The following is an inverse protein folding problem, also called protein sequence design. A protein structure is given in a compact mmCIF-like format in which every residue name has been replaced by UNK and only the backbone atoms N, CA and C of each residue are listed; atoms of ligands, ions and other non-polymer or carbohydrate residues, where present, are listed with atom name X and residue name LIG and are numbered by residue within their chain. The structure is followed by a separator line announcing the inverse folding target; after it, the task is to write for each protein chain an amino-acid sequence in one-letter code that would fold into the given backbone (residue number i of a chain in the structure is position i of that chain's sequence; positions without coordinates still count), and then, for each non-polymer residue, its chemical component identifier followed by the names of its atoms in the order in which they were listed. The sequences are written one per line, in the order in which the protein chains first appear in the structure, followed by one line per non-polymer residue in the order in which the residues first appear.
data_IF_558811999907
#
_entry.id   IF_558811999907
#
_cell.length_a   1.000
_cell.length_b   1.000
_cell.length_c   1.000
_cell.angle_alpha   90.00
_cell.angle_beta   90.00
_cell.angle_gamma   90.00
#
_symmetry.space_group_name_H-M   'P 1'
#
loop_
_entity.id
_entity.type
_entity.pdbx_description
1 polymer ?
#
# COMPACT_ATOMS: atom_id res chain seq x y z
N UNK A 1 -21.11 -11.29 22.21
CA UNK A 1 -19.54 -11.64 21.20
C UNK A 1 -19.98 -12.30 20.49
N UNK A 2 -21.09 -12.57 19.84
CA UNK A 2 -21.07 -12.89 18.35
C UNK A 2 -21.19 -11.78 17.23
N UNK A 3 -21.18 -11.04 17.62
CA UNK A 3 -20.72 -9.41 16.58
C UNK A 3 -19.18 -9.52 16.81
N UNK A 4 -18.03 -10.27 17.35
CA UNK A 4 -16.63 -9.95 17.69
C UNK A 4 -16.36 -11.52 16.79
N UNK A 5 -16.86 -12.51 16.89
CA UNK A 5 -16.26 -13.77 16.23
C UNK A 5 -15.83 -13.14 14.45
N UNK A 6 -16.58 -12.93 13.94
CA UNK A 6 -16.09 -12.53 11.89
C UNK A 6 -14.55 -12.00 12.27
N UNK A 7 -14.38 -10.96 12.87
CA UNK A 7 -13.04 -9.96 13.14
C UNK A 7 -11.86 -11.22 14.12
N UNK A 8 -12.22 -11.96 14.89
CA UNK A 8 -11.47 -13.17 15.56
C UNK A 8 -10.00 -13.09 14.78
N UNK A 9 -9.89 -13.68 13.81
CA UNK A 9 -8.84 -13.76 12.64
C UNK A 9 -8.27 -12.83 12.51
N UNK A 10 -8.54 -11.44 12.52
CA UNK A 10 -8.13 -9.72 12.18
C UNK A 10 -7.36 -9.34 13.51
N UNK A 11 -8.32 -10.05 14.47
CA UNK A 11 -7.21 -9.29 15.81
C UNK A 11 -5.93 -10.28 16.43
N UNK A 12 -6.53 -11.54 16.07
CA UNK A 12 -5.61 -12.28 16.45
C UNK A 12 -4.34 -11.95 15.71
N UNK A 13 -4.17 -12.18 14.28
CA UNK A 13 -3.10 -11.31 13.41
C UNK A 13 -2.87 -10.28 13.75
N UNK A 14 -3.79 -9.32 14.44
CA UNK A 14 -2.95 -7.78 14.66
C UNK A 14 -2.21 -8.07 15.76
N UNK A 15 -2.55 -8.81 16.85
CA UNK A 15 -2.12 -8.97 18.03
C UNK A 15 -0.64 -9.76 18.21
N UNK A 16 -0.47 -10.83 17.00
CA UNK A 16 -0.03 -11.67 16.68
C UNK A 16 1.37 -10.75 15.82
N UNK A 17 0.85 -9.93 14.76
CA UNK A 17 1.97 -9.20 14.41
C UNK A 17 2.36 -8.06 14.87
N UNK A 18 1.54 -7.43 15.80
CA UNK A 18 2.33 -6.21 17.18
C UNK A 18 3.35 -6.86 18.14
N UNK A 19 2.72 -8.21 18.41
CA UNK A 19 3.86 -8.50 19.56
C UNK A 19 5.41 -8.74 18.65
N UNK A 20 4.94 -9.62 17.47
CA UNK A 20 6.48 -9.86 16.82
C UNK A 20 6.85 -8.51 16.43
N UNK A 21 6.46 -7.65 15.68
CA UNK A 21 6.69 -6.11 15.74
C UNK A 21 7.64 -5.22 16.54
N UNK A 22 7.22 -5.85 18.00
CA UNK A 22 7.33 -5.03 19.34
C UNK A 22 8.80 -5.91 19.96
N UNK A 23 8.99 -7.40 19.72
CA UNK A 23 10.02 -8.26 19.98
C UNK A 23 11.00 -8.21 18.93
N UNK A 24 11.10 -8.04 17.98
CA UNK A 24 11.59 -7.93 16.72
C UNK A 24 12.11 -6.44 16.53
N UNK A 25 11.95 -5.35 17.36
CA UNK A 25 12.30 -4.16 16.91
C UNK A 25 11.69 -3.54 15.77
N UNK A 26 10.83 -4.31 14.81
CA UNK A 26 10.84 -4.23 13.21
C UNK A 26 10.02 -2.69 12.74
N UNK A 27 9.07 -2.09 14.25
CA UNK A 27 8.47 -1.06 14.34
C UNK A 27 9.00 -0.16 15.44
N UNK A 28 8.92 1.41 15.24
CA UNK A 28 9.51 2.12 16.25
C UNK A 28 8.34 2.02 17.16
N UNK A 29 7.98 2.14 18.34
CA UNK A 29 6.86 2.42 19.06
C UNK A 29 5.75 3.58 18.61
N UNK A 30 5.90 4.20 17.90
CA UNK A 30 5.02 4.94 17.09
C UNK A 30 4.69 4.43 16.21
N UNK A 31 5.44 3.67 15.82
CA UNK A 31 5.43 3.02 14.08
C UNK A 31 4.20 1.94 14.63
N UNK A 32 4.11 1.35 15.78
CA UNK A 32 3.22 0.09 15.96
C UNK A 32 2.01 0.48 16.33
N UNK A 33 2.03 1.80 17.03
CA UNK A 33 0.89 2.90 17.25
C UNK A 33 -0.25 3.08 15.95
N UNK A 34 0.91 3.42 14.93
CA UNK A 34 -0.08 3.60 13.27
C UNK A 34 -0.21 2.58 12.62
N UNK A 35 0.54 0.83 12.73
CA UNK A 35 0.12 -0.39 12.45
C UNK A 35 -0.81 -0.62 12.71
N UNK A 36 -1.78 -0.14 14.34
CA UNK A 36 -2.68 -1.06 15.22
C UNK A 36 -3.96 -0.11 14.54
N UNK A 37 -3.45 1.41 14.49
CA UNK A 37 -4.82 1.87 14.08
C UNK A 37 -4.86 1.84 12.57
N UNK A 38 -3.97 1.85 11.23
CA UNK A 38 -4.21 1.44 9.71
C UNK A 38 -4.93 0.38 10.08
N UNK A 39 -4.16 -0.88 10.78
CA UNK A 39 -4.98 -2.23 11.02
C UNK A 39 -6.45 -1.98 11.24
N UNK A 40 -6.78 -0.93 11.95
CA UNK A 40 -8.21 -0.95 12.69
C UNK A 40 -9.15 -0.64 11.67
N UNK A 41 -8.48 0.61 10.71
CA UNK A 41 -9.33 0.80 9.48
C UNK A 41 -9.76 -0.50 8.61
N UNK A 42 -8.77 -1.12 8.33
CA UNK A 42 -8.93 -2.20 7.34
C UNK A 42 -9.68 -3.32 8.12
N UNK A 43 -9.91 -3.48 9.09
CA UNK A 43 -11.16 -4.26 10.08
C UNK A 43 -12.52 -3.58 9.99
N UNK A 44 -12.31 -2.24 9.77
CA UNK A 44 -14.04 -1.77 9.67
C UNK A 44 -14.70 -2.29 8.12
N UNK A 45 -13.71 -2.44 7.56
CA UNK A 45 -14.46 -2.74 5.97
C UNK A 45 -14.86 -4.15 5.91
N UNK A 46 -15.80 -4.20 5.36
CA UNK A 46 -17.00 -5.61 5.35
C UNK A 46 -15.99 -6.83 4.35
N UNK A 47 -14.79 -6.40 3.68
CA UNK A 47 -14.26 -7.20 2.84
C UNK A 47 -12.85 -7.31 3.64
N UNK A 48 -12.64 -8.86 4.38
CA UNK A 48 -11.01 -9.07 5.03
C UNK A 48 -10.15 -9.25 4.06
N UNK A 49 -10.22 -8.92 2.77
CA UNK A 49 -9.23 -8.80 1.76
C UNK A 49 -8.19 -7.54 1.68
N UNK A 50 -8.81 -6.65 1.85
CA UNK A 50 -8.17 -5.26 2.39
C UNK A 50 -7.08 -5.56 3.87
N UNK A 51 -7.50 -5.88 4.83
CA UNK A 51 -6.65 -6.07 5.89
C UNK A 51 -5.92 -7.21 5.36
N UNK A 52 -5.83 -8.81 4.75
CA UNK A 52 -4.64 -9.41 4.66
C UNK A 52 -3.90 -9.19 3.94
N UNK A 53 -4.32 -7.65 2.90
CA UNK A 53 -3.11 -7.11 1.74
C UNK A 53 -2.13 -6.43 2.69
N UNK A 54 -2.51 -6.00 4.03
CA UNK A 54 -2.22 -5.24 5.08
C UNK A 54 -0.96 -6.15 5.70
N UNK A 55 -1.28 -7.25 5.97
CA UNK A 55 -0.28 -7.88 7.19
C UNK A 55 -0.05 -8.82 5.51
N UNK A 56 0.01 -9.29 4.61
CA UNK A 56 1.00 -9.98 3.50
C UNK A 56 1.71 -8.70 3.37
N UNK A 57 1.59 -7.77 3.15
CA UNK A 57 2.36 -6.78 2.76
C UNK A 57 3.48 -6.11 3.54
N UNK A 58 3.09 -6.80 5.29
CA UNK A 58 3.89 -6.45 5.92
C UNK A 58 5.13 -7.68 6.13
N UNK A 59 4.57 -8.26 6.33
CA UNK A 59 5.18 -9.82 5.91
C UNK A 59 6.33 -10.12 5.10
N UNK A 60 5.96 -9.78 3.74
CA UNK A 60 6.47 -9.79 2.84
C UNK A 60 7.60 -8.62 2.18
N UNK A 61 7.32 -7.53 3.17
CA UNK A 61 8.42 -6.28 3.39
C UNK A 61 9.23 -6.27 3.86
N UNK A 62 8.96 -7.09 5.06
CA UNK A 62 9.85 -7.36 6.35
C UNK A 62 11.13 -9.07 5.65
N UNK A 63 10.48 -9.11 5.03
CA UNK A 63 11.18 -10.79 4.30
C UNK A 63 12.59 -9.67 3.39
N UNK A 64 12.02 -9.07 2.20
CA UNK A 64 12.84 -8.51 1.28
C UNK A 64 13.73 -7.76 2.07
N UNK A 65 13.65 -6.83 2.98
CA UNK A 65 14.54 -6.02 3.81
C UNK A 65 15.75 -7.16 4.21
N UNK A 66 15.54 -8.40 4.60
CA UNK A 66 16.55 -8.96 5.47
C UNK A 66 17.52 -9.92 4.29
N UNK A 67 17.13 -10.05 3.00
CA UNK A 67 17.87 -10.64 1.89
C UNK A 67 18.94 -9.69 1.69
N UNK A 68 20.60 -10.16 1.77
CA UNK A 68 21.37 -9.30 1.39
C UNK A 68 22.04 -8.40 2.24
N UNK A 69 21.57 -8.74 3.53
CA UNK A 69 21.75 -7.01 4.57
C UNK A 69 23.25 -6.71 4.54
N UNK A 70 24.28 -8.20 4.38
CA UNK A 70 25.33 -8.27 5.01
C UNK A 70 26.24 -7.49 3.35
N UNK A 71 25.65 -7.78 2.46
CA UNK A 71 25.98 -6.70 0.82
C UNK A 71 25.25 -5.71 0.72
N UNK A 72 24.14 -4.88 1.59
CA UNK A 72 23.51 -4.27 0.77
C UNK A 72 24.38 -3.31 1.83
N UNK A 73 24.70 -3.32 3.26
CA UNK A 73 25.71 -2.69 4.20
C UNK A 73 27.00 -1.86 3.77
N UNK A 74 27.54 -2.32 2.56
CA UNK A 74 28.66 -2.00 1.36
C UNK A 74 28.37 -1.35 0.54
N UNK A 75 26.87 -0.68 0.14
CA UNK A 75 26.46 -0.44 -0.86
C UNK A 75 26.29 1.22 -0.84
N UNK A 76 25.80 1.80 0.81
CA UNK A 76 25.40 2.78 0.93
C UNK A 76 25.77 3.00 1.99
N UNK A 77 25.58 4.74 2.26
CA UNK A 77 26.09 5.26 3.72
C UNK A 77 24.90 5.69 4.65
N UNK A 78 24.76 4.85 5.69
CA UNK A 78 23.66 5.44 6.71
C UNK A 78 24.25 6.43 7.53
N UNK A 79 23.15 7.41 7.25
CA UNK A 79 23.54 8.07 8.44
C UNK A 79 22.26 8.21 9.60
N UNK A 80 22.47 8.17 11.14
CA UNK A 80 21.79 8.21 12.27
C UNK A 80 21.96 9.21 12.97
N UNK A 81 21.28 10.11 12.80
CA UNK A 81 21.33 11.51 13.67
C UNK A 81 20.31 12.22 14.08
N UNK A 82 19.61 12.13 14.99
CA UNK A 82 18.24 13.17 14.92
C UNK A 82 18.97 14.73 15.75
N UNK A 83 20.05 15.02 14.89
CA UNK A 83 20.11 16.57 14.93
C UNK A 83 20.29 16.62 13.24
N UNK A 84 19.70 16.86 12.52
CA UNK A 84 19.52 17.84 11.17
C UNK A 84 19.18 18.70 11.36
N UNK A 85 19.19 19.46 12.91
CA UNK A 85 18.91 20.75 12.97
C UNK A 85 20.34 21.61 13.18
N UNK A 86 20.66 22.24 12.19
CA UNK A 86 22.00 22.98 12.64
C UNK A 86 21.00 24.59 12.50
N UNK A 87 20.52 25.45 13.37
CA UNK A 87 19.56 26.40 13.39
C UNK A 87 20.61 27.44 12.67
N UNK A 88 20.32 28.34 12.16
CA UNK A 88 20.57 29.81 11.68
C UNK A 88 21.34 30.04 13.02
N UNK A 89 22.79 30.39 13.47
CA UNK A 89 23.36 31.26 14.88
C UNK A 89 23.66 30.02 15.80
N UNK A 90 24.85 30.42 16.07
CA UNK A 90 25.69 30.86 16.76
C UNK A 90 27.38 30.35 16.91
N UNK A 91 28.25 31.48 16.89
CA UNK A 91 29.60 30.72 16.98
C UNK A 91 30.07 30.24 18.50
N UNK A 92 30.52 28.89 18.38
CA UNK A 92 31.16 28.06 19.14
C UNK A 92 32.02 27.41 18.72
N UNK A 93 33.36 27.23 18.82
CA UNK A 93 34.63 26.42 18.63
C UNK A 93 34.33 25.23 19.48
N UNK A 94 34.44 23.60 18.58
CA UNK A 94 35.46 23.12 19.13
C UNK A 94 35.42 21.58 18.43
N UNK A 95 36.84 21.34 18.21
CA UNK A 95 37.35 20.77 17.30
C UNK A 95 37.21 19.31 17.96
N UNK A 96 36.37 18.47 17.89
CA UNK A 96 35.46 16.94 17.50
C UNK A 96 35.86 16.31 16.88
N UNK A 97 36.72 15.17 17.04
CA UNK A 97 37.40 14.13 15.66
C UNK A 97 35.68 13.76 15.11
N UNK A 98 36.41 13.57 14.03
CA UNK A 98 35.93 13.24 13.04
C UNK A 98 35.44 11.91 13.02
N UNK A 99 34.71 10.86 13.64
CA UNK A 99 33.86 9.61 14.25
C UNK A 99 33.65 9.37 12.87
N UNK A 100 34.39 8.49 12.39
CA UNK A 100 33.99 7.16 11.35
C UNK A 100 32.65 6.45 12.04
N UNK A 101 31.20 7.16 11.84
CA UNK A 101 30.55 6.55 12.13
C UNK A 101 30.21 5.19 10.75
N UNK A 102 31.17 4.08 11.05
CA UNK A 102 30.46 2.71 10.13
C UNK A 102 29.06 2.23 10.95
N UNK A 103 27.70 2.64 10.82
CA UNK A 103 26.82 2.58 11.06
C UNK A 103 26.36 1.42 10.01
N UNK A 104 26.08 -0.21 10.71
CA UNK A 104 25.28 -1.07 10.05
C UNK A 104 24.39 -0.54 9.36
N UNK A 105 24.82 -0.69 7.50
CA UNK A 105 23.84 -0.37 6.61
C UNK A 105 22.62 -1.23 6.83
N UNK A 106 21.75 -1.06 7.60
CA UNK A 106 20.25 -1.94 7.92
C UNK A 106 18.98 -0.86 8.23
N UNK A 107 18.36 -0.75 6.88
CA UNK A 107 17.16 0.26 7.15
C UNK A 107 16.61 -0.25 8.55
N UNK A 108 16.44 0.87 9.83
CA UNK A 108 15.95 0.67 10.76
C UNK A 108 14.71 0.13 11.42
N UNK A 109 14.04 0.35 12.30
CA UNK A 109 12.73 0.14 12.86
C UNK A 109 11.77 0.98 12.11
N UNK A 110 10.87 0.94 11.14
CA UNK A 110 10.02 1.30 10.51
C UNK A 110 9.00 2.09 11.44
N UNK A 111 9.16 3.84 10.73
CA UNK A 111 8.44 4.80 11.64
C UNK A 111 7.10 4.81 11.20
N UNK A 112 6.16 5.61 12.28
CA UNK A 112 4.77 6.26 11.85
C UNK A 112 4.82 7.01 10.62
N UNK A 113 5.67 7.52 9.86
CA UNK A 113 5.45 8.09 8.83
C UNK A 113 5.65 7.19 7.60
N UNK A 114 6.77 6.32 7.82
CA UNK A 114 6.69 5.34 6.80
C UNK A 114 5.54 3.80 7.17
N UNK A 115 4.98 4.16 7.78
CA UNK A 115 3.36 3.07 7.55
C UNK A 115 2.79 4.07 6.91
N UNK A 116 2.48 5.23 7.41
CA UNK A 116 1.51 5.96 6.73
C UNK A 116 1.41 6.29 4.92
N UNK A 117 2.89 6.30 5.00
CA UNK A 117 3.45 6.90 3.31
C UNK A 117 2.85 5.86 2.37
N UNK A 118 2.94 4.61 2.97
CA UNK A 118 2.44 3.13 2.78
C UNK A 118 1.19 2.54 2.49
N UNK A 119 -0.06 2.82 3.54
CA UNK A 119 -1.21 2.56 3.80
C UNK A 119 -2.02 3.83 4.11
N UNK A 120 -1.41 5.28 4.28
CA UNK A 120 -2.90 6.26 4.41
C UNK A 120 -3.65 6.05 3.71
N UNK A 121 -3.35 6.17 1.97
CA UNK A 121 -4.23 6.77 1.25
C UNK A 121 -5.31 5.87 1.30
N UNK A 122 -4.50 4.41 1.10
CA UNK A 122 -5.44 2.81 0.99
C UNK A 122 -6.79 3.46 2.51
N UNK A 123 -5.89 3.84 3.57
CA UNK A 123 -6.97 3.98 4.92
C UNK A 123 -7.84 4.68 4.41
N UNK A 124 -7.57 5.82 3.75
CA UNK A 124 -9.42 7.16 3.01
C UNK A 124 -10.25 6.45 2.35
N UNK A 125 -9.58 5.50 1.27
CA UNK A 125 -10.06 4.57 -0.33
C UNK A 125 -11.24 4.03 1.12
N UNK A 126 -10.83 3.23 1.75
CA UNK A 126 -11.45 1.81 2.52
C UNK A 126 -12.64 2.87 3.61
N UNK A 127 -11.77 3.55 3.99
CA UNK A 127 -12.71 4.60 4.95
C UNK A 127 -14.29 5.37 4.04
N UNK A 128 -13.51 5.85 2.80
CA UNK A 128 -14.61 6.59 1.58
C UNK A 128 -15.58 5.29 1.47
N UNK A 129 -15.12 3.64 0.62
CA UNK A 129 -16.14 2.45 0.50
C UNK A 129 -16.55 1.56 1.41
N UNK A 130 -16.35 2.14 2.69
CA UNK A 130 -17.00 1.58 4.02
C UNK A 130 -18.33 2.91 3.69
N UNK A 131 -17.94 3.94 3.86
CA UNK A 131 -19.00 4.69 3.94
C UNK A 131 -20.18 5.02 2.75
N UNK A 132 -19.82 4.46 1.80
CA UNK A 132 -20.59 4.54 0.62
C UNK A 132 -21.53 3.03 0.67
N UNK A 133 -20.73 1.95 0.99
CA UNK A 133 -21.77 0.85 1.39
C UNK A 133 -22.54 0.76 1.96
N UNK A 134 -22.14 1.69 3.71
CA UNK A 134 -23.58 2.07 4.29
C UNK A 134 -24.49 2.84 4.19
N UNK A 135 -24.03 4.27 3.51
CA UNK A 135 -24.73 5.22 3.22
C UNK A 135 -26.19 4.42 2.08
N UNK A 136 -25.99 3.37 1.26
CA UNK A 136 -27.00 2.70 0.40
C UNK A 136 -27.24 1.49 0.96
N UNK A 137 -27.23 1.69 2.33
CA UNK A 137 -28.37 0.86 2.82
C UNK A 137 -29.60 0.68 3.37
N UNK A 138 -30.57 0.05 3.32
CA UNK A 138 -31.82 0.10 3.73
C UNK A 138 -32.53 1.23 4.61
N UNK A 139 -32.72 2.26 4.18
CA UNK A 139 -33.33 3.25 5.53
C UNK A 139 -34.66 3.14 6.56
N UNK A 140 -34.66 3.00 7.74
CA UNK A 140 -35.83 2.85 8.21
C UNK A 140 -36.27 4.32 8.37
N UNK A 141 -36.24 5.19 7.19
CA UNK A 141 -37.46 6.42 7.09
C UNK A 141 -38.11 6.05 5.62
N UNK A 142 -38.90 5.18 5.45
CA UNK A 142 -40.06 5.56 4.54
C UNK A 142 -40.98 5.75 5.06
N UNK A 143 -41.02 6.55 6.63
CA UNK A 143 -42.24 6.95 6.84
C UNK A 143 -41.59 8.65 7.55
N UNK A 144 -40.72 8.94 7.31
CA UNK A 144 -40.23 10.62 7.06
C UNK A 144 -40.01 11.06 5.66
N UNK A 145 -41.30 12.19 4.97
CA UNK A 145 -40.85 12.81 4.19
C UNK A 145 -39.93 14.06 3.94
N UNK A 146 -39.10 13.59 2.99
CA UNK A 146 -38.26 14.87 3.13
C UNK A 146 -36.41 14.43 3.12
N UNK A 147 -36.50 13.33 3.70
CA UNK A 147 -35.15 13.03 3.91
C UNK A 147 -34.13 12.62 2.62
N UNK A 148 -33.18 12.93 2.09
CA UNK A 148 -32.53 12.62 0.96
C UNK A 148 -32.41 11.51 0.94
N UNK A 149 -32.08 10.01 -0.10
CA UNK A 149 -31.27 8.80 0.16
C UNK A 149 -30.17 9.42 0.45
N UNK A 150 -29.22 8.32 0.94
CA UNK A 150 -27.77 8.07 0.98
C UNK A 150 -26.96 8.60 -0.06
N UNK A 151 -26.04 8.64 0.15
CA UNK A 151 -24.85 9.14 -0.94
C UNK A 151 -24.40 7.71 -2.21
N UNK A 152 -25.63 8.10 -3.25
CA UNK A 152 -25.04 7.14 -4.18
C UNK A 152 -24.23 7.16 -5.51
N UNK A 153 -23.08 6.41 -5.03
CA UNK A 153 -22.02 7.25 -6.08
C UNK A 153 -21.58 5.43 -6.58
N UNK A 154 -22.39 4.30 -7.60
CA UNK A 154 -22.62 3.07 -8.15
C UNK A 154 -20.82 3.13 -8.63
N UNK A 155 -20.54 4.12 -9.42
CA UNK A 155 -19.57 4.31 -10.29
C UNK A 155 -17.70 4.52 -9.69
N UNK A 156 -17.74 4.76 -8.55
CA UNK A 156 -17.22 5.17 -7.31
C UNK A 156 -17.01 3.71 -6.60
N UNK A 157 -18.27 3.47 -5.59
CA UNK A 157 -18.11 2.24 -5.20
C UNK A 157 -17.42 1.16 -6.06
N UNK A 158 -17.54 0.99 -7.50
CA UNK A 158 -16.99 -0.19 -8.30
C UNK A 158 -15.40 -0.37 -8.05
N UNK A 159 -14.93 0.83 -8.35
CA UNK A 159 -13.46 1.18 -8.41
C UNK A 159 -12.92 1.63 -7.35
N UNK A 160 -13.35 1.85 -6.34
CA UNK A 160 -12.35 1.91 -5.03
C UNK A 160 -12.04 0.47 -4.90
N UNK A 161 -12.50 -0.86 -4.24
CA UNK A 161 -11.62 -2.48 -4.36
C UNK A 161 -10.52 -2.39 -5.29
N UNK A 162 -10.74 -1.45 -6.59
CA UNK A 162 -9.17 -1.60 -7.67
C UNK A 162 -8.12 -0.73 -7.13
N UNK A 163 -9.18 0.34 -6.57
CA UNK A 163 -7.40 1.46 -6.54
C UNK A 163 -6.99 1.25 -5.00
N UNK A 164 -7.41 0.42 -4.13
CA UNK A 164 -7.00 0.17 -3.08
C UNK A 164 -6.38 -1.43 -3.48
N UNK A 165 -6.55 -2.51 -4.28
CA UNK A 165 -5.65 -3.34 -4.52
C UNK A 165 -4.47 -2.83 -5.21
N UNK A 166 -4.70 -1.93 -6.19
CA UNK A 166 -3.36 -1.11 -7.08
C UNK A 166 -2.30 -0.56 -6.57
N UNK A 167 -2.65 0.07 -5.22
CA UNK A 167 -1.95 0.97 -4.24
C UNK A 167 -0.95 -0.31 -3.76
N UNK A 168 -1.46 -1.07 -2.74
CA UNK A 168 -1.29 -2.11 -2.53
C UNK A 168 0.24 -3.00 -3.06
N UNK A 169 -0.65 -3.27 -4.72
CA UNK A 169 0.36 -3.43 -5.51
C UNK A 169 1.49 -2.87 -6.11
N UNK A 170 1.25 -1.50 -6.17
CA UNK A 170 2.37 -0.19 -6.19
C UNK A 170 3.39 -0.21 -5.16
N UNK A 171 2.92 -0.43 -4.12
CA UNK A 171 3.61 -0.03 -3.19
C UNK A 171 4.76 -1.16 -3.12
N UNK A 172 4.14 -2.35 -2.62
CA UNK A 172 5.02 -3.96 -2.68
C UNK A 172 6.08 -4.24 -3.67
N UNK A 173 5.45 -3.65 -5.32
CA UNK A 173 6.40 -4.03 -6.08
C UNK A 173 7.81 -2.82 -5.91
N UNK A 174 7.45 -1.81 -5.48
CA UNK A 174 8.13 -0.85 -5.00
C UNK A 174 9.18 -1.40 -3.75
N UNK A 175 8.69 -1.88 -3.03
CA UNK A 175 9.52 -2.18 -1.83
C UNK A 175 10.07 -3.44 -2.70
N UNK A 176 9.65 -4.53 -3.30
CA UNK A 176 10.80 -5.64 -4.04
C UNK A 176 11.99 -5.02 -4.77
N UNK A 177 11.41 -3.80 -5.83
CA UNK A 177 12.41 -2.93 -6.50
C UNK A 177 13.35 -2.81 -5.87
N UNK A 178 13.13 -1.59 -5.02
CA UNK A 178 14.27 -1.00 -3.88
C UNK A 178 15.11 -1.79 -3.08
N UNK A 179 14.16 -2.98 -2.32
CA UNK A 179 15.31 -3.65 -1.31
C UNK A 179 15.85 -4.95 -2.20
N UNK A 180 15.39 -5.32 -3.47
CA UNK A 180 16.42 -6.54 -4.12
C UNK A 180 16.93 -6.07 -5.15
N UNK A 181 16.82 -5.29 -5.98
CA UNK A 181 17.42 -4.71 -6.81
C UNK A 181 18.68 -3.62 -6.62
N UNK A 182 18.65 -3.08 -5.13
CA UNK A 182 20.09 -2.48 -4.71
C UNK A 182 21.26 -3.61 -4.93
N UNK A 183 21.03 -4.86 -4.84
CA UNK A 183 21.81 -6.14 -5.11
C UNK A 183 21.87 -6.49 -6.49
N UNK A 184 21.36 -5.19 -7.62
CA UNK A 184 21.79 -6.00 -8.83
C UNK A 184 23.11 -6.23 -8.88
N UNK A 185 23.91 -7.09 -10.10
CA UNK A 185 25.48 -7.08 -10.16
C UNK A 185 25.43 -5.99 -11.38
N UNK A 186 24.48 -5.21 -12.43
CA UNK A 186 24.36 -4.32 -13.03
C UNK A 186 24.10 -3.03 -12.76
N UNK A 187 24.92 -1.77 -12.92
CA UNK A 187 24.90 -0.28 -12.24
C UNK A 187 23.89 0.10 -12.40
N UNK A 188 22.91 0.81 -11.80
CA UNK A 188 21.86 1.37 -12.50
C UNK A 188 21.51 2.35 -13.29
N UNK A 189 20.75 3.04 -13.83
CA UNK A 189 20.53 3.60 -15.01
C UNK A 189 19.40 5.03 -14.52
N UNK A 190 19.49 6.35 -14.08
CA UNK A 190 18.69 7.26 -14.53
C UNK A 190 17.46 6.88 -15.05
N UNK A 191 16.02 6.77 -14.48
CA UNK A 191 15.28 6.73 -15.87
C UNK A 191 15.18 7.67 -16.50
N UNK A 192 15.21 8.74 -15.70
CA UNK A 192 14.77 10.10 -16.70
C UNK A 192 16.36 10.34 -17.78
N UNK A 193 16.80 9.83 -17.68
CA UNK A 193 18.26 9.64 -18.84
C UNK A 193 19.29 8.26 -18.97
N UNK A 194 18.24 7.38 -19.56
CA UNK A 194 18.80 6.06 -19.04
C UNK A 194 20.79 5.75 -19.86
N UNK A 195 20.85 6.19 -20.49
CA UNK A 195 22.18 6.44 -20.87
C UNK A 195 23.32 6.60 -19.76
N UNK A 196 23.04 7.33 -18.72
CA UNK A 196 23.74 7.67 -17.69
C UNK A 196 23.67 6.44 -16.10
N UNK A 197 24.63 6.07 -16.20
CA UNK A 197 24.58 4.96 -15.13
C UNK A 197 25.27 5.89 -13.74
N UNK A 198 24.48 5.27 -12.55
CA UNK A 198 24.50 5.98 -11.26
C UNK A 198 24.66 5.29 -10.27
N UNK A 199 25.61 5.19 -9.50
CA UNK A 199 25.62 4.64 -8.13
C UNK A 199 24.69 3.81 -7.87
N UNK A 200 24.52 2.64 -6.86
CA UNK A 200 23.15 2.20 -6.36
C UNK A 200 23.26 2.95 -5.02
N UNK A 201 21.95 2.89 -4.99
CA UNK A 201 20.89 3.58 -3.86
C UNK A 201 20.86 5.24 -4.68
N UNK A 202 20.93 5.57 -5.46
CA UNK A 202 20.34 6.61 -6.47
C UNK A 202 19.38 6.49 -6.53
N UNK A 203 18.05 8.14 -6.13
CA UNK A 203 16.99 8.08 -6.55
C UNK A 203 16.88 8.14 -8.27
N UNK A 204 15.87 7.46 -8.41
CA UNK A 204 15.41 7.23 -9.52
C UNK A 204 16.24 6.19 -10.62
N UNK A 205 17.43 5.61 -10.01
CA UNK A 205 18.07 4.73 -10.10
C UNK A 205 17.55 3.06 -10.53
N UNK A 206 17.03 2.39 -11.55
CA UNK A 206 16.60 1.58 -11.82
C UNK A 206 17.55 0.49 -12.48
N UNK A 207 17.12 -0.92 -12.00
CA UNK A 207 18.28 -1.83 -12.76
C UNK A 207 17.07 -3.14 -13.11
N UNK A 208 17.79 -3.75 -14.21
CA UNK A 208 16.39 -5.02 -14.95
C UNK A 208 15.78 -5.79 -13.61
N UNK A 209 16.60 -6.39 -12.98
CA UNK A 209 16.56 -7.06 -11.81
C UNK A 209 15.78 -6.76 -11.05
N UNK A 210 15.85 -5.30 -10.84
CA UNK A 210 15.26 -4.61 -9.70
C UNK A 210 13.36 -4.10 -10.24
N UNK A 211 13.53 -4.23 -11.90
CA UNK A 211 11.97 -3.92 -12.35
C UNK A 211 11.45 -6.03 -12.37
N UNK A 212 12.58 -7.02 -12.32
CA UNK A 212 11.72 -8.01 -11.99
C UNK A 212 11.30 -8.50 -10.69
N UNK A 213 12.27 -7.85 -9.49
CA UNK A 213 11.62 -8.30 -8.40
C UNK A 213 10.24 -7.27 -8.64
N UNK A 214 10.09 -6.28 -8.56
CA UNK A 214 9.44 -5.24 -8.19
C UNK A 214 7.87 -6.35 -8.74
N UNK A 215 7.94 -6.71 -10.26
CA UNK A 215 6.74 -7.29 -10.76
C UNK A 215 6.41 -8.66 -9.89
N UNK A 216 7.36 -9.39 -9.14
CA UNK A 216 7.17 -10.28 -8.39
C UNK A 216 6.67 -9.89 -7.12
N UNK A 217 6.86 -8.87 -6.78
CA UNK A 217 6.04 -7.98 -5.35
C UNK A 217 4.69 -7.93 -5.50
N UNK A 218 4.31 -7.00 -6.70
CA UNK A 218 3.17 -6.84 -6.96
C UNK A 218 2.27 -7.82 -7.62
N UNK A 219 2.65 -8.72 -7.83
CA UNK A 219 2.18 -10.06 -8.15
C UNK A 219 1.95 -10.88 -7.13
N UNK A 220 2.28 -11.04 -6.17
CA UNK A 220 2.29 -11.66 -4.91
C UNK A 220 1.01 -10.86 -3.67
N UNK A 221 1.15 -10.19 -3.98
CA UNK A 221 0.00 -8.79 -3.16
C UNK A 221 -1.61 -8.80 -4.41
N UNK A 222 -1.07 -9.05 -5.19
CA UNK A 222 -2.05 -8.94 -6.75
C UNK A 222 -2.83 -10.42 -6.13
N UNK A 223 -1.92 -11.53 -5.90
CA UNK A 223 -2.54 -12.87 -5.43
C UNK A 223 -3.05 -12.82 -4.26
N UNK A 224 -2.65 -12.30 -3.72
CA UNK A 224 -3.10 -11.89 -2.05
C UNK A 224 -5.03 -11.52 -2.10
N UNK A 225 -4.73 -10.14 -3.18
CA UNK A 225 -6.64 -10.09 -3.23
C UNK A 225 -6.94 -11.07 -3.63
N UNK A 226 -6.62 -11.86 -5.13
CA UNK A 226 -7.40 -12.43 -5.44
C UNK A 226 -7.56 -13.85 -4.50
N UNK A 227 -7.02 -14.53 -4.15
CA UNK A 227 -7.07 -15.92 -2.96
C UNK A 227 -8.53 -15.09 -1.78
N UNK A 228 -7.71 -13.89 -1.02
CA UNK A 228 -8.77 -13.42 -0.21
C UNK A 228 -9.92 -12.84 -0.53
N UNK A 229 -10.40 -12.46 -1.53
CA UNK A 229 -11.84 -12.44 -2.19
C UNK A 229 -12.13 -13.53 -2.48
N UNK A 230 -11.87 -14.13 -2.49
CA UNK A 230 -12.56 -15.92 -3.69
C UNK A 230 -12.51 -16.81 -2.23
N UNK A 231 -12.16 -16.16 -0.87
CA UNK A 231 -11.92 -17.57 0.25
C UNK A 231 -13.13 -16.82 1.28
N UNK A 232 -13.38 -15.46 1.20
CA UNK A 232 -13.82 -14.35 2.33
C UNK A 232 -14.72 -13.86 1.42
N UNK A 233 -15.78 -13.01 1.79
CA UNK A 233 -16.86 -11.86 1.72
C UNK A 233 -15.79 -10.67 0.84
N UNK A 234 -16.16 -10.63 -0.19
CA UNK A 234 -17.44 -10.91 -0.74
C UNK A 234 -17.67 -12.48 -1.50
N UNK A 235 -16.75 -13.18 -1.87
CA UNK A 235 -16.86 -14.19 -2.21
C UNK A 235 -16.27 -14.53 -3.82
N UNK A 236 -15.46 -13.51 -4.44
CA UNK A 236 -15.63 -13.04 -5.77
C UNK A 236 -14.06 -13.53 -6.38
N UNK A 237 -14.35 -14.02 -7.43
CA UNK A 237 -13.24 -14.11 -8.05
C UNK A 237 -12.78 -13.49 -8.59
N UNK A 238 -11.12 -12.93 -9.48
CA UNK A 238 -10.86 -12.34 -9.80
C UNK A 238 -10.37 -13.52 -10.94
N UNK A 239 -10.56 -12.67 -12.63
CA UNK A 239 -10.41 -13.28 -13.76
C UNK A 239 -8.19 -12.87 -14.23
N UNK A 240 -7.67 -13.94 -15.02
CA UNK A 240 -6.02 -13.71 -15.05
C UNK A 240 -5.76 -12.31 -15.26
N UNK A 241 -6.65 -12.01 -16.21
CA UNK A 241 -6.26 -10.63 -17.44
C UNK A 241 -6.28 -9.57 -15.97
N UNK A 242 -7.33 -9.44 -14.93
CA UNK A 242 -7.55 -8.67 -13.99
C UNK A 242 -6.39 -8.64 -12.99
N UNK A 243 -6.04 -9.97 -12.48
CA UNK A 243 -4.50 -10.42 -11.69
C UNK A 243 -3.62 -9.52 -12.96
N UNK A 244 -3.36 -9.68 -14.24
CA UNK A 244 -2.45 -8.74 -14.97
C UNK A 244 -2.39 -8.15 -15.27
N UNK A 245 -3.19 -6.96 -15.01
CA UNK A 245 -4.05 -5.67 -15.22
C UNK A 245 -3.10 -5.06 -13.62
N UNK A 246 -3.71 -5.70 -12.92
CA UNK A 246 -3.06 -4.79 -11.33
C UNK A 246 -1.74 -5.46 -11.34
N UNK A 247 -1.33 -6.36 -11.47
CA UNK A 247 0.15 -6.45 -11.70
C UNK A 247 1.05 -5.54 -12.45
N UNK A 248 0.62 -5.26 -13.35
CA UNK A 248 1.03 -3.96 -14.34
C UNK A 248 0.81 -3.13 -13.52
N UNK A 249 -0.18 -2.42 -13.08
CA UNK A 249 -0.35 -1.23 -12.72
C UNK A 249 0.71 -1.03 -10.98
N UNK A 250 0.81 -2.28 -10.44
CA UNK A 250 1.97 -2.21 -9.50
C UNK A 250 3.39 -1.83 -10.03
N UNK A 251 3.60 -2.12 -11.22
CA UNK A 251 4.81 -2.35 -12.09
C UNK A 251 4.50 -0.64 -12.22
N UNK A 252 3.53 0.47 -12.57
CA UNK A 252 3.34 1.10 -13.12
C UNK A 252 3.78 2.42 -11.53
N UNK A 253 3.41 1.70 -10.54
CA UNK A 253 3.41 2.38 -9.41
C UNK A 253 5.06 2.64 -9.41
N UNK A 254 5.83 1.11 -9.34
CA UNK A 254 7.52 1.65 -9.36
C UNK A 254 7.91 2.33 -10.38
N UNK A 255 7.72 2.65 -11.53
CA UNK A 255 7.88 3.32 -12.13
C UNK A 255 7.54 4.75 -11.96
N UNK A 256 6.70 5.17 -11.26
CA UNK A 256 6.24 6.45 -10.96
C UNK A 256 7.30 6.64 -9.13
N UNK A 257 7.39 5.97 -8.86
CA UNK A 257 8.61 6.29 -7.52
C UNK A 257 9.92 6.80 -8.65
N UNK A 258 10.44 6.07 -9.27
CA UNK A 258 11.49 6.12 -9.67
C UNK A 258 11.64 7.30 -10.42
N UNK A 259 10.22 7.76 -11.26
CA UNK A 259 10.34 8.88 -11.70
C UNK A 259 10.23 10.03 -10.80
N UNK A 260 9.30 10.04 -10.00
CA UNK A 260 9.33 11.09 -8.51
C UNK A 260 10.84 11.22 -8.08
N UNK A 261 11.32 9.73 -7.82
CA UNK A 261 12.88 9.67 -7.38
C UNK A 261 13.87 10.80 -8.23
N UNK A 262 13.48 10.81 -9.19
CA UNK A 262 14.33 11.32 -10.30
C UNK A 262 14.31 12.91 -10.04
N UNK A 263 12.79 13.61 -10.24
CA UNK A 263 12.46 14.55 -10.28
C UNK A 263 12.85 15.69 -8.84
N UNK A 264 11.84 14.97 -8.14
CA UNK A 264 11.48 15.60 -7.21
C UNK A 264 12.25 15.21 -5.61
N UNK A 265 13.41 14.54 -5.34
CA UNK A 265 14.27 13.72 -4.88
C UNK A 265 15.79 14.27 -4.72
N UNK A 266 16.18 14.81 -3.92
CA UNK A 266 18.35 14.69 -3.78
C UNK A 266 18.59 13.44 -3.71
N UNK A 267 19.75 13.61 -4.44
CA UNK A 267 20.39 12.52 -4.50
C UNK A 267 22.01 12.95 -3.26
N UNK A 268 22.19 12.62 -2.65
CA UNK A 268 23.49 12.94 -1.87
C UNK A 268 24.81 11.91 -1.84
N UNK A 269 25.35 12.35 -2.16
CA UNK A 269 26.83 11.06 -2.08
C UNK A 269 27.61 11.55 -1.81
N UNK A 270 28.80 11.11 -1.05
CA UNK A 270 30.35 11.27 -0.53
C UNK A 270 31.38 11.35 -1.70
N UNK A 271 32.07 12.48 -1.38
CA UNK A 271 33.22 13.01 -2.40
C UNK A 271 34.14 11.44 -2.51
N UNK A 272 34.60 11.29 -1.35
CA UNK A 272 35.29 10.07 -0.99
C UNK A 272 35.10 9.15 -1.60
N UNK A 273 33.93 8.01 -1.37
CA UNK A 273 33.31 6.89 -1.94
C UNK A 273 32.80 6.82 -2.80
N UNK A 274 32.22 7.77 -3.28
CA UNK A 274 31.09 7.72 -4.12
C UNK A 274 29.98 6.97 -4.29
N UNK A 275 29.96 7.05 -2.98
CA UNK A 275 28.42 6.08 -1.98
C UNK A 275 27.46 6.89 -2.10
N UNK A 276 26.45 6.55 -2.31
CA UNK A 276 24.85 7.29 -1.83
C UNK A 276 24.53 7.24 -0.42
N UNK A 277 23.91 8.61 -0.20
CA UNK A 277 23.97 8.71 1.64
C UNK A 277 22.79 8.50 1.34
N UNK A 278 22.33 7.81 2.64
CA UNK A 278 21.00 7.25 2.79
C UNK A 278 20.38 8.46 4.15
N UNK A 279 19.51 8.22 4.65
CA UNK A 279 18.94 9.06 5.60
C UNK A 279 18.35 8.25 6.92
N UNK A 280 18.23 7.99 7.58
CA UNK A 280 17.32 7.32 8.57
C UNK A 280 15.93 6.88 8.52
N UNK A 281 15.14 6.17 8.25
CA UNK A 281 13.78 6.23 8.35
C UNK A 281 13.54 6.92 6.66
N UNK A 282 14.05 7.24 5.93
CA UNK A 282 13.59 8.21 4.81
C UNK A 282 13.38 9.48 4.82
N UNK A 283 14.31 10.07 5.71
CA UNK A 283 14.60 11.34 6.18
C UNK A 283 15.38 11.86 5.39
N UNK A 284 15.40 13.30 4.78
CA UNK A 284 16.55 14.16 4.12
C UNK A 284 18.34 14.21 4.85
N UNK A 285 19.27 13.89 4.00
CA UNK A 285 20.52 14.00 4.25
C UNK A 285 20.73 15.36 4.00
N UNK A 286 20.91 16.44 5.11
CA UNK A 286 22.07 17.63 4.61
C UNK A 286 23.16 16.74 4.41
N UNK A 287 23.96 18.66 4.04
CA UNK A 287 25.02 18.35 3.50
C UNK A 287 25.96 18.98 4.78
N UNK A 288 26.37 18.26 5.64
CA UNK A 288 27.36 18.74 6.29
C UNK A 288 28.83 19.35 5.67
N UNK A 289 28.71 20.73 6.01
CA UNK A 289 29.86 21.40 5.82
C UNK A 289 30.69 21.10 7.40
N UNK A 290 31.58 20.42 6.86
CA UNK A 290 33.65 20.04 7.54
C UNK A 290 33.68 18.98 7.14
N UNK A 291 32.80 17.85 6.48
CA UNK A 291 33.87 16.49 6.14
C UNK A 291 33.59 15.67 5.23
N UNK A 292 34.12 14.89 3.80
CA UNK A 292 33.92 14.93 2.83
C UNK A 292 33.23 15.56 1.62
N UNK A 293 33.25 15.72 0.61
CA UNK A 293 32.52 16.63 0.02
C UNK A 293 31.59 15.95 -0.73
N UNK A 294 30.46 16.65 -0.16
CA UNK A 294 29.12 16.03 -0.30
C UNK A 294 28.77 16.54 -1.82
N UNK A 295 27.99 15.70 -2.66
CA UNK A 295 27.31 16.25 -3.83
C UNK A 295 26.01 15.95 -3.53
N UNK A 296 24.81 17.23 -4.04
CA UNK A 296 23.56 17.36 -4.00
C UNK A 296 23.14 17.07 -5.55
N UNK A 297 22.54 16.12 -5.96
CA UNK A 297 21.39 16.27 -7.42
C UNK A 297 20.25 15.99 -6.81
N UNK A 298 19.12 16.70 -8.04
CA UNK A 298 17.69 16.97 -7.96
C UNK A 298 17.42 17.96 -7.40
N UNK A 299 16.36 17.79 -7.50
CA UNK A 299 15.11 18.98 -6.57
C UNK A 299 14.99 18.63 -5.33
N UNK A 300 14.94 18.93 -4.23
CA UNK A 300 15.22 18.67 -2.93
C UNK A 300 13.35 18.84 -2.33
N UNK A 301 12.58 18.48 -2.62
CA UNK A 301 10.84 18.84 -2.86
C UNK A 301 10.52 17.47 -1.87
N UNK A 302 10.80 16.62 -1.92
CA UNK A 302 10.07 15.27 -1.15
C UNK A 302 10.99 14.33 -0.38
N UNK A 303 10.82 13.89 0.65
CA UNK A 303 11.10 12.43 1.30
C UNK A 303 11.08 11.57 0.64
N UNK A 304 11.74 10.40 0.94
CA UNK A 304 11.65 9.27 0.13
C UNK A 304 10.15 8.75 1.31
N UNK A 305 9.46 8.95 2.37
CA UNK A 305 8.79 8.73 2.27
C UNK A 305 7.47 9.64 1.58
N UNK A 306 7.26 10.67 1.24
CA UNK A 306 6.60 11.89 0.54
C UNK A 306 6.08 11.04 -0.94
N UNK A 307 7.20 11.06 -1.30
CA UNK A 307 7.89 9.82 -2.72
C UNK A 307 6.69 8.86 -2.63
N UNK A 308 7.07 7.63 -1.77
CA UNK A 308 6.01 6.72 -1.68
C UNK A 308 4.51 7.17 -1.25
N UNK A 309 4.23 8.15 -0.55
CA UNK A 309 3.10 8.79 -0.33
C UNK A 309 2.08 8.94 -1.82
N UNK A 310 2.66 9.56 -2.11
CA UNK A 310 2.34 10.23 -3.95
C UNK A 310 2.43 8.96 -4.87
N UNK A 311 2.99 8.08 -5.00
CA UNK A 311 2.99 7.10 -5.68
C UNK A 311 1.69 5.92 -5.44
N UNK A 312 1.97 5.87 -3.87
CA UNK A 312 0.51 5.03 -3.33
C UNK A 312 -1.06 5.74 -3.90
N UNK A 313 -1.09 7.05 -3.67
CA UNK A 313 -2.05 7.52 -3.98
C UNK A 313 -2.44 7.70 -5.71
N UNK A 314 -1.03 7.83 -6.00
CA UNK A 314 -1.01 7.95 -7.45
C UNK A 314 -1.15 6.92 -8.47
N UNK A 315 -1.28 5.81 -7.84
CA UNK A 315 -1.10 4.53 -8.57
C UNK A 315 -2.51 3.69 -8.58
N UNK A 316 -3.38 4.03 -7.13
CA UNK A 316 -4.39 4.06 -6.61
C UNK A 316 -5.48 4.87 -8.14
N UNK A 317 -5.36 5.91 -8.85
CA UNK A 317 -6.36 7.13 -9.62
C UNK A 317 -6.29 6.29 -11.17
N UNK A 318 -5.44 5.92 -11.96
CA UNK A 318 -5.40 5.28 -13.23
C UNK A 318 -6.39 4.13 -13.72
N UNK A 319 -7.00 3.48 -12.48
CA UNK A 319 -7.38 2.54 -12.68
C UNK A 319 -8.86 3.02 -12.72
N UNK A 320 -9.38 4.21 -12.28
CA UNK A 320 -10.71 5.03 -12.62
C UNK A 320 -11.10 4.87 -14.00
N UNK A 321 -9.84 5.45 -14.63
CA UNK A 321 -9.86 5.75 -16.12
C UNK A 321 -9.87 4.64 -17.67
N UNK A 322 -10.37 3.53 -17.47
CA UNK A 322 -10.17 2.48 -18.62
C UNK A 322 -10.71 1.62 -18.66
N UNK A 323 -11.33 0.74 -20.13
CA UNK A 323 -12.02 0.80 -20.74
C UNK A 323 -13.04 -0.44 -21.09
N UNK A 324 -14.28 0.16 -21.44
CA UNK A 324 -15.45 -0.86 -21.55
C UNK A 324 -15.44 -2.38 -21.68
N UNK A 325 -14.15 -3.11 -21.63
CA UNK A 325 -13.47 -4.46 -21.95
C UNK A 325 -13.66 -5.13 -20.18
N UNK A 326 -12.83 -4.32 -19.41
CA UNK A 326 -13.06 -4.36 -18.20
C UNK A 326 -14.17 -4.54 -17.73
N UNK A 327 -15.37 -3.71 -17.86
CA UNK A 327 -16.54 -3.19 -17.71
C UNK A 327 -17.60 -4.75 -17.36
N UNK A 328 -16.92 -5.42 -18.11
CA UNK A 328 -18.05 -6.99 -18.08
C UNK A 328 -17.00 -8.04 -17.33
N UNK A 329 -16.14 -7.98 -17.08
CA UNK A 329 -15.33 -8.32 -15.53
C UNK A 329 -15.98 -7.64 -14.09
N UNK A 330 -16.48 -6.74 -14.20
CA UNK A 330 -16.82 -5.73 -13.24
C UNK A 330 -18.16 -6.40 -12.95
N UNK A 331 -18.43 -7.17 -13.78
CA UNK A 331 -19.85 -8.02 -13.73
C UNK A 331 -20.11 -8.75 -11.81
N UNK A 332 -18.99 -9.35 -11.77
CA UNK A 332 -18.40 -10.13 -10.78
C UNK A 332 -18.15 -9.13 -9.54
N UNK A 333 -17.88 -8.06 -9.31
CA UNK A 333 -17.88 -6.93 -8.25
C UNK A 333 -19.07 -6.27 -8.00
N UNK A 334 -19.85 -5.98 -9.19
CA UNK A 334 -21.25 -6.01 -8.89
C UNK A 334 -21.48 -6.57 -7.34
N UNK A 335 -22.35 -5.86 -6.47
CA UNK A 335 -22.58 -5.92 -4.82
C UNK A 335 -23.68 -7.47 -4.92
N UNK A 336 -23.73 -8.05 -4.01
CA UNK A 336 -24.91 -8.95 -3.98
C UNK A 336 -26.83 -8.63 -4.34
N UNK A 337 -26.66 -7.62 -5.05
CA UNK A 337 -27.74 -7.22 -5.46
C UNK A 337 -28.99 -7.67 -6.30
N UNK A 338 -27.87 -8.78 -7.27
CA UNK A 338 -28.68 -9.86 -7.81
C UNK A 338 -29.21 -10.54 -7.36
N UNK A 339 -28.98 -10.59 -5.93
CA UNK A 339 -30.15 -11.71 -5.22
C UNK A 339 -31.26 -10.42 -4.61
N UNK A 340 -30.92 -9.56 -4.31
CA UNK A 340 -32.15 -8.63 -3.65
C UNK A 340 -33.11 -8.18 -4.88
N UNK A 341 -32.52 -7.82 -6.17
CA UNK A 341 -33.07 -7.71 -7.24
C UNK A 341 -34.18 -8.76 -7.44
N UNK A 342 -33.72 -9.97 -7.48
CA UNK A 342 -34.43 -11.10 -7.64
C UNK A 342 -35.20 -11.57 -6.40
N UNK A 343 -35.17 -10.78 -5.14
CA UNK A 343 -36.07 -10.52 -4.33
C UNK A 343 -36.96 -9.06 -4.52
N UNK A 344 -37.18 -8.56 -5.00
CA UNK A 344 -37.96 -7.54 -5.59
C UNK A 344 -38.52 -7.36 -6.85
N UNK A 345 -39.15 -8.41 -7.16
CA UNK A 345 -40.06 -8.76 -7.77
C UNK A 345 -40.18 -7.99 -9.00
N UNK A 346 -38.89 -7.51 -9.69
CA UNK A 346 -38.72 -6.77 -10.97
C UNK A 346 -38.65 -8.00 -12.12
N UNK A 347 -40.08 -9.13 -12.31
CA UNK A 347 -39.96 -9.85 -13.22
C UNK A 347 -39.87 -8.66 -14.69
N UNK A 348 -39.22 -9.49 -15.79
CA UNK A 348 -39.04 -9.22 -17.07
C UNK A 348 -40.55 -10.18 -17.01
N UNK A 349 -41.53 -9.68 -17.17
CA UNK A 349 -42.72 -9.78 -18.22
C UNK A 349 -42.26 -10.33 -19.59
N UNK A 350 -42.00 -11.61 -20.09
CA UNK A 350 -42.74 -12.49 -21.05
C UNK A 350 -43.04 -13.91 -21.08
N UNK A 351 -44.48 -14.28 -20.28
CA UNK A 351 -45.09 -15.77 -20.89
C UNK A 351 -44.23 -16.93 -21.50
N UNK A 352 -44.16 -18.24 -21.08
CA UNK A 352 -45.92 -18.80 -20.34
C UNK A 352 -45.28 -20.06 -20.37
N UNK A 353 -46.37 -20.96 -19.59
CA UNK A 353 -46.31 -22.18 -18.86
C UNK A 353 -45.19 -22.84 -17.72
N UNK A 354 -46.16 -23.72 -17.29
CA UNK A 354 -45.31 -24.82 -16.15
C UNK A 354 -45.70 -26.54 -15.96
N UNK A 355 -45.10 -27.24 -14.96
CA UNK A 355 -44.13 -27.09 -14.14
C UNK A 355 -43.33 -28.57 -14.11
N UNK A 356 -42.37 -28.83 -13.54
CA UNK A 356 -42.29 -29.93 -12.92
C UNK A 356 -41.06 -30.05 -11.82
N UNK A 357 -41.66 -30.70 -10.57
CA UNK A 357 -40.47 -30.46 -8.63
C UNK A 357 -39.15 -30.70 -8.62
N UNK A 358 -38.29 -30.27 -8.35
CA UNK A 358 -37.99 -31.01 -6.74
C UNK A 358 -37.20 -29.91 -5.75
N UNK A 359 -37.76 -29.95 -4.37
CA UNK A 359 -37.46 -28.83 -3.53
C UNK A 359 -35.78 -29.62 -3.26
N UNK A 360 -35.14 -28.25 -2.21
CA UNK A 360 -34.02 -28.28 -1.50
C UNK A 360 -34.17 -27.22 -0.26
N UNK A 361 -34.16 -27.15 0.58
CA UNK A 361 -34.07 -25.67 1.81
C UNK A 361 -33.06 -25.42 2.12
N UNK A 362 -32.83 -24.09 1.08
CA UNK A 362 -31.60 -23.49 2.34
C UNK A 362 -32.07 -22.19 2.53
N UNK A 363 -33.12 -21.47 3.37
CA UNK A 363 -33.37 -20.30 3.73
C UNK A 363 -32.86 -20.50 5.16
N UNK A 364 -31.86 -19.40 6.19
CA UNK A 364 -32.13 -17.89 6.04
C UNK A 364 -31.24 -17.78 7.02
N UNK A 365 -30.21 -16.14 6.79
CA UNK A 365 -29.62 -16.10 7.71
C UNK A 365 -28.76 -14.58 7.16
N UNK A 366 -29.56 -13.62 6.31
CA UNK A 366 -29.37 -12.55 6.25
C UNK A 366 -30.30 -11.52 6.90
N UNK A 367 -31.34 -12.11 8.25
CA UNK A 367 -32.77 -11.11 8.29
C UNK A 367 -32.66 -10.82 9.66
N UNK A 368 -31.51 -10.75 10.16
CA UNK A 368 -31.19 -10.47 12.11
C UNK A 368 -30.48 -9.74 12.35
N UNK A 369 -30.10 -8.72 11.39
CA UNK A 369 -29.07 -7.55 11.74
C UNK A 369 -29.50 -5.80 11.47
N UNK A 370 -30.77 -6.09 11.53
CA UNK A 370 -31.45 -4.97 11.94
C UNK A 370 -32.93 -4.83 12.77
N UNK A 371 -32.18 -4.71 13.98
CA UNK A 371 -33.14 -4.90 15.30
C UNK A 371 -32.02 -4.65 16.71
N UNK A 372 -32.42 -3.74 17.65
CA UNK A 372 -31.41 -3.80 18.40
C UNK A 372 -30.48 -2.81 18.76
N UNK A 373 -30.40 -1.32 18.07
CA UNK A 373 -29.96 -0.01 18.99
C UNK A 373 -31.82 0.48 19.55
N UNK A 374 -31.96 0.31 20.56
CA UNK A 374 -33.17 1.08 21.69
C UNK A 374 -32.25 0.52 22.51
#
# INVERSE_FOLDING_TARGET
MDSLRPLLPQISATAALVTYASTRKKLTPAGIVAGILVAGVHMLHPWPAFFWLLIIFFVLGTGVTRVGKKAKAGLTISYSGAKGLIGIGEKGGSKGDAGHAEGEGGEGARTSVQVFANSGFACVLILAYTYLLTSTGPFISSHISGLSPGLYMPALSAVLPIGIIAQYAAVASDTFSSELGILAKTKPVLIMAPWKRVPAGTNGGVTIEGVGWGVLGGFLLTLTAALALRVSPPYVSLDVSTVALLTVAGLVGTVMDSLLGALVQATVTDGKTGKVVEGHGGMRVQVMQGGGKVKAGGMDVLTNNGVNFVMAAGSSIPIFVQPSAIRNGYGSFCLPNKQLCKNRGISKKTTTTPPNASRTPYTSFYSKRATFMS
#
